data_IF_966709121984
#
_entry.id   IF_966709121984
#
_cell.length_a   1.000
_cell.length_b   1.000
_cell.length_c   1.000
_cell.angle_alpha   90.00
_cell.angle_beta   90.00
_cell.angle_gamma   90.00
#
_symmetry.space_group_name_H-M   'P 1'
#
loop_
_entity.id
_entity.type
_entity.pdbx_description
1 polymer ?
#
# COMPACT_ATOMS: atom_id res chain seq x y z
N UNK A 1 5.41 36.63 19.05
CA UNK A 1 6.26 36.39 17.95
C UNK A 1 6.13 34.57 17.49
N UNK A 2 5.35 33.76 16.57
CA UNK A 2 5.63 32.36 17.22
C UNK A 2 6.55 31.86 16.25
N UNK A 3 7.61 31.52 16.74
CA UNK A 3 8.96 30.84 15.98
C UNK A 3 8.37 29.59 15.44
N UNK A 4 8.49 29.98 13.79
CA UNK A 4 8.32 29.20 12.91
C UNK A 4 9.32 27.87 13.20
N UNK A 5 9.14 27.09 13.68
CA UNK A 5 9.99 25.76 14.28
C UNK A 5 10.37 25.30 12.60
N UNK A 6 11.73 25.59 12.30
CA UNK A 6 12.38 24.99 11.21
C UNK A 6 12.45 23.40 11.37
N UNK A 7 11.00 23.12 10.56
CA UNK A 7 11.12 21.24 10.51
C UNK A 7 12.56 20.72 10.13
N UNK A 8 12.79 20.03 10.94
CA UNK A 8 14.28 19.24 10.36
C UNK A 8 14.18 18.21 8.72
N UNK A 9 15.22 18.20 8.02
CA UNK A 9 15.40 17.72 7.36
C UNK A 9 14.33 16.02 6.92
N UNK A 10 14.91 15.39 8.64
CA UNK A 10 13.98 13.99 8.62
C UNK A 10 12.55 13.92 8.41
N UNK A 11 12.19 15.41 9.53
CA UNK A 11 10.53 15.13 9.29
C UNK A 11 9.52 15.97 8.16
N UNK A 12 10.76 16.55 7.55
CA UNK A 12 9.80 16.98 6.04
C UNK A 12 9.90 15.90 5.23
N UNK A 13 10.73 14.84 5.50
CA UNK A 13 11.27 13.21 4.80
C UNK A 13 10.12 12.65 5.01
N UNK A 14 9.37 12.31 6.15
CA UNK A 14 8.61 11.65 7.13
C UNK A 14 6.78 12.23 6.56
N UNK A 15 7.05 13.45 6.58
CA UNK A 15 5.74 14.55 5.97
C UNK A 15 5.82 14.17 4.59
N UNK A 16 6.60 13.50 3.33
CA UNK A 16 6.58 13.67 2.17
C UNK A 16 6.18 12.47 2.35
N UNK A 17 6.82 11.60 2.61
CA UNK A 17 6.55 10.00 2.38
C UNK A 17 4.89 9.76 2.66
N UNK A 18 4.33 10.66 4.20
CA UNK A 18 3.26 10.16 5.00
C UNK A 18 2.07 10.99 3.13
N UNK A 19 2.60 12.00 2.59
CA UNK A 19 1.55 12.79 1.50
C UNK A 19 1.54 11.60 0.94
N UNK A 20 2.59 10.71 0.36
CA UNK A 20 2.34 10.03 -1.03
C UNK A 20 1.86 8.88 -0.69
N UNK A 21 2.22 8.00 0.47
CA UNK A 21 1.05 6.85 1.10
C UNK A 21 -0.21 7.54 1.20
N UNK A 22 -0.77 8.63 1.25
CA UNK A 22 -2.61 8.65 1.29
C UNK A 22 -2.64 9.21 -0.14
N UNK A 23 -1.64 9.73 -1.18
CA UNK A 23 -1.75 9.92 -2.15
C UNK A 23 -2.02 8.91 -2.86
N UNK A 24 -1.61 7.61 -2.92
CA UNK A 24 -1.39 6.12 -3.73
C UNK A 24 -2.66 5.41 -2.82
N UNK A 25 -2.96 5.65 -1.28
CA UNK A 25 -4.33 4.81 -0.88
C UNK A 25 -6.04 5.68 -1.91
N UNK A 26 -5.77 7.37 -1.74
CA UNK A 26 -6.73 7.89 -2.55
C UNK A 26 -6.83 7.22 -4.01
N UNK A 27 -5.37 7.15 -4.79
CA UNK A 27 -6.03 6.23 -6.10
C UNK A 27 -6.29 5.13 -5.89
N UNK A 28 -5.50 4.35 -5.04
CA UNK A 28 -6.38 3.11 -5.55
C UNK A 28 -7.78 2.65 -4.73
N UNK A 29 -8.66 3.74 -3.55
CA UNK A 29 -9.85 4.14 -3.53
C UNK A 29 -10.57 4.63 -4.54
N UNK A 30 -10.37 5.04 -5.54
CA UNK A 30 -11.73 6.11 -6.03
C UNK A 30 -10.63 5.78 -7.43
N UNK A 31 -9.90 5.73 -7.99
CA UNK A 31 -8.99 5.48 -9.60
C UNK A 31 -9.05 4.13 -9.73
N UNK A 32 -8.69 3.30 -9.35
CA UNK A 32 -8.24 1.95 -9.39
C UNK A 32 -9.13 0.58 -9.06
N UNK A 33 -10.56 0.68 -9.43
CA UNK A 33 -11.28 -0.08 -8.94
C UNK A 33 -10.96 -1.73 -9.75
N UNK A 34 -10.68 -1.60 -10.84
CA UNK A 34 -10.22 -3.13 -11.50
C UNK A 34 -8.58 -3.13 -10.69
N UNK A 35 -7.91 -2.70 -10.20
CA UNK A 35 -7.03 -3.11 -9.36
C UNK A 35 -7.09 -4.12 -7.51
N UNK A 36 -8.24 -2.71 -6.81
CA UNK A 36 -9.41 -3.29 -5.70
C UNK A 36 -10.05 -4.96 -6.15
N UNK A 37 -10.66 -5.03 -7.15
CA UNK A 37 -11.05 -6.51 -7.40
C UNK A 37 -10.38 -7.38 -7.58
N UNK A 38 -8.83 -7.37 -9.05
CA UNK A 38 -8.06 -7.91 -8.58
C UNK A 38 -7.28 -8.54 -7.09
N UNK A 39 -6.90 -7.60 -6.28
CA UNK A 39 -6.54 -8.01 -5.12
C UNK A 39 -7.75 -9.09 -4.47
N UNK A 40 -8.66 -8.50 -4.48
CA UNK A 40 -9.58 -9.42 -3.87
C UNK A 40 -9.91 -11.11 -4.84
N UNK A 41 -9.77 -11.35 -5.94
CA UNK A 41 -9.79 -12.35 -6.74
C UNK A 41 -8.35 -13.03 -5.60
N UNK A 42 -7.09 -12.39 -5.76
CA UNK A 42 -5.69 -12.53 -5.72
C UNK A 42 -6.09 -13.22 -3.54
N UNK A 43 -6.29 -12.50 -3.41
CA UNK A 43 -6.75 -12.67 -1.54
C UNK A 43 -7.46 -14.11 -1.70
N UNK A 44 -9.02 -13.98 -1.83
CA UNK A 44 -9.10 -15.05 -2.13
C UNK A 44 -8.55 -16.68 -2.65
N UNK A 45 -7.89 -16.56 -3.93
CA UNK A 45 -6.66 -17.56 -4.05
C UNK A 45 -5.92 -18.22 -3.55
N UNK A 46 -5.08 -16.90 -2.83
CA UNK A 46 -4.31 -17.09 -1.64
C UNK A 46 -4.97 -17.98 -0.20
N UNK A 47 -6.18 -17.22 0.14
CA UNK A 47 -6.67 -17.87 1.43
C UNK A 47 -6.74 -19.45 1.06
N UNK A 48 -7.46 -19.73 -0.41
CA UNK A 48 -7.84 -21.45 -0.48
C UNK A 48 -6.11 -22.17 -0.46
N UNK A 49 -5.08 -21.52 -1.56
CA UNK A 49 -3.82 -21.92 -1.60
C UNK A 49 -3.45 -22.20 -0.04
N UNK A 50 -3.27 -21.51 1.20
CA UNK A 50 -3.05 -21.22 2.53
C UNK A 50 -3.84 -22.84 3.04
N UNK A 51 -4.91 -22.91 2.91
CA UNK A 51 -5.65 -23.85 3.27
C UNK A 51 -5.29 -25.29 2.97
N UNK A 52 -5.16 -25.53 1.41
CA UNK A 52 -4.51 -26.60 0.72
C UNK A 52 -3.18 -26.76 1.33
N UNK A 53 -2.16 -25.98 1.68
CA UNK A 53 -0.92 -25.97 1.51
C UNK A 53 -0.24 -26.73 2.96
N UNK A 54 -1.39 -26.27 3.71
CA UNK A 54 -1.12 -26.20 5.52
C UNK A 54 -1.94 -27.35 5.86
N UNK A 55 -3.07 -28.18 4.87
CA UNK A 55 -3.86 -29.24 5.22
C UNK A 55 -4.80 -29.07 6.09
N UNK A 56 -5.07 -27.54 6.42
CA UNK A 56 -6.28 -27.22 7.35
C UNK A 56 -6.98 -26.56 6.89
N UNK A 57 -8.23 -27.06 7.51
CA UNK A 57 -9.53 -26.34 7.37
C UNK A 57 -9.62 -25.07 7.99
N UNK A 58 -10.37 -23.54 7.44
CA UNK A 58 -10.26 -22.35 8.31
C UNK A 58 -11.72 -22.68 8.28
N UNK A 59 -12.76 -21.88 9.36
CA UNK A 59 -13.91 -21.57 9.71
C UNK A 59 -14.82 -20.35 8.97
N UNK A 60 -15.47 -20.16 8.36
CA UNK A 60 -15.92 -19.11 7.42
C UNK A 60 -15.44 -17.95 8.26
N UNK A 61 -15.46 -17.16 9.56
CA UNK A 61 -14.85 -16.20 10.21
C UNK A 61 -13.17 -15.89 10.03
N UNK A 62 -12.47 -17.46 10.34
CA UNK A 62 -10.79 -17.21 10.31
C UNK A 62 -10.66 -17.27 8.66
N UNK A 63 -11.59 -17.30 7.59
CA UNK A 63 -11.46 -17.70 6.00
C UNK A 63 -11.31 -15.66 5.49
N UNK A 64 -12.35 -15.16 6.45
CA UNK A 64 -12.87 -13.34 6.24
C UNK A 64 -11.97 -13.25 6.77
N UNK A 65 -11.27 -13.43 7.94
CA UNK A 65 -10.10 -12.65 8.54
C UNK A 65 -9.06 -12.76 7.96
N UNK A 66 -8.83 -13.88 6.98
CA UNK A 66 -7.05 -14.01 6.53
C UNK A 66 -7.74 -13.42 5.01
N UNK A 67 -8.53 -13.10 4.50
CA UNK A 67 -8.61 -12.70 3.47
C UNK A 67 -8.67 -11.17 3.86
N UNK A 68 -9.56 -10.65 4.57
CA UNK A 68 -9.03 -8.99 4.89
C UNK A 68 -7.84 -8.90 5.35
N UNK A 69 -6.85 -9.74 5.84
CA UNK A 69 -5.79 -9.54 6.02
C UNK A 69 -4.89 -9.43 4.98
N UNK A 70 -5.03 -10.36 4.10
CA UNK A 70 -4.17 -10.56 2.59
C UNK A 70 -4.65 -8.90 1.84
N UNK A 71 -5.77 -8.77 1.91
CA UNK A 71 -5.82 -7.58 1.08
C UNK A 71 -5.65 -6.28 1.79
N UNK A 72 -5.30 -5.68 2.93
CA UNK A 72 -5.02 -5.00 3.59
C UNK A 72 -3.64 -4.82 3.43
N UNK A 73 -2.62 -5.91 3.48
CA UNK A 73 -1.10 -6.05 3.29
C UNK A 73 -0.98 -5.73 2.36
N UNK A 74 -1.56 -5.98 0.66
CA UNK A 74 -1.96 -5.73 -0.47
C UNK A 74 -1.69 -4.32 -0.72
N UNK A 75 -2.88 -3.80 0.06
CA UNK A 75 -2.96 -2.19 -0.11
C UNK A 75 -2.00 -1.43 0.52
N UNK A 76 -1.15 -1.62 1.40
CA UNK A 76 0.14 -0.91 2.38
C UNK A 76 0.82 -1.30 0.86
N UNK A 77 1.33 -2.63 0.44
CA UNK A 77 2.48 -2.45 -0.27
C UNK A 77 2.27 -1.48 -1.64
N UNK A 78 1.17 -1.32 -1.92
CA UNK A 78 0.67 -0.58 -3.08
C UNK A 78 0.79 0.45 -2.47
N UNK A 79 0.28 1.03 -1.77
CA UNK A 79 0.88 2.49 -0.84
C UNK A 79 1.99 2.68 -1.16
N UNK A 80 2.84 1.88 -0.62
CA UNK A 80 4.46 2.20 -0.56
C UNK A 80 5.23 2.00 -1.87
N UNK A 81 4.87 0.99 -2.35
CA UNK A 81 5.44 0.91 -4.09
C UNK A 81 5.31 2.50 -4.54
N UNK A 82 3.89 2.81 -4.53
CA UNK A 82 3.51 4.28 -5.18
C UNK A 82 4.38 5.23 -4.30
N UNK A 83 4.64 5.91 -2.68
CA UNK A 83 4.90 6.57 -2.00
C UNK A 83 7.32 6.59 -3.00
N UNK A 84 7.71 5.43 -2.70
CA UNK A 84 8.83 5.01 -3.10
C UNK A 84 9.22 5.58 -4.41
N UNK A 85 7.80 5.02 -5.62
CA UNK A 85 8.19 5.56 -6.81
C UNK A 85 8.25 7.23 -7.29
N UNK A 86 7.11 7.86 -6.27
CA UNK A 86 7.20 8.86 -6.35
C UNK A 86 8.63 9.75 -5.99
N UNK A 87 8.93 9.48 -4.82
CA UNK A 87 10.75 10.42 -4.09
C UNK A 87 11.52 9.38 -5.59
N UNK A 88 11.50 8.82 -5.86
CA UNK A 88 12.56 8.14 -6.88
C UNK A 88 12.23 9.04 -8.36
N UNK A 89 11.57 9.28 -9.05
CA UNK A 89 11.31 10.27 -10.11
C UNK A 89 11.62 11.92 -9.86
N UNK A 90 10.99 12.11 -8.10
CA UNK A 90 11.64 13.30 -7.67
C UNK A 90 13.34 13.83 -8.00
N UNK A 91 13.77 12.47 -7.44
CA UNK A 91 15.11 12.29 -7.25
C UNK A 91 16.09 12.27 -9.09
N UNK A 92 15.13 11.61 -9.95
CA UNK A 92 15.83 11.76 -11.10
C UNK A 92 15.89 12.69 -11.79
N UNK A 93 16.77 14.11 -11.86
CA UNK A 93 16.96 14.61 -12.56
C UNK A 93 16.88 14.01 -14.19
N UNK A 94 16.25 14.88 -14.99
CA UNK A 94 16.02 14.27 -16.43
C UNK A 94 17.37 14.60 -17.22
N UNK A 95 18.40 13.40 -16.87
CA UNK A 95 19.56 13.46 -18.03
C UNK A 95 18.90 13.80 -19.16
N UNK A 96 18.87 14.96 -19.71
CA UNK A 96 18.87 15.23 -21.26
C UNK A 96 20.15 14.66 -21.71
N UNK A 97 19.87 13.79 -22.70
CA UNK A 97 20.65 13.24 -23.23
C UNK A 97 20.87 14.24 -25.08
#
# INVERSE_FOLDING_TARGET
MEELKKTSPSQKFENLIKNYLHQGKEKLENDLVGTREAIKLIAKDKTKNFMRTMDFGLSEEERNCLHQLIITSMYQSFCYGYGIGKIEGETKQKVRL
#
